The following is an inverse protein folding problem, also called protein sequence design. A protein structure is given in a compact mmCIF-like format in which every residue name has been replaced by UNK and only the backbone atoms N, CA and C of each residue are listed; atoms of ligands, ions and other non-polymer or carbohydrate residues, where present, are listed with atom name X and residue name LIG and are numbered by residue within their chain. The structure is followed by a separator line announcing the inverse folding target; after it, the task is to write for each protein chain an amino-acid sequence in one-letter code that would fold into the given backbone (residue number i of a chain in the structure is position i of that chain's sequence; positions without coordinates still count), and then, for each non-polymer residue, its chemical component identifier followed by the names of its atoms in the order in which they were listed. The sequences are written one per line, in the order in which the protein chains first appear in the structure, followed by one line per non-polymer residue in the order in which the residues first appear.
data_IF_580066980741
#
_entry.id   IF_580066980741
#
_cell.length_a   1.000
_cell.length_b   1.000
_cell.length_c   1.000
_cell.angle_alpha   90.00
_cell.angle_beta   90.00
_cell.angle_gamma   90.00
#
_symmetry.space_group_name_H-M   'P 1'
#
loop_
_entity.id
_entity.type
_entity.pdbx_description
1 polymer ?
#
# COMPACT_ATOMS: atom_id res chain seq x y z
N UNK A 1 2.52 12.27 -5.11
CA UNK A 1 1.86 10.44 -4.80
C UNK A 1 0.67 10.72 -4.29
N UNK A 2 -0.48 8.92 -4.73
CA UNK A 2 -1.57 8.88 -4.17
C UNK A 2 -1.72 7.83 -3.12
N UNK A 3 -2.19 7.91 -2.56
CA UNK A 3 -2.53 6.83 -1.30
C UNK A 3 -4.02 6.48 -0.70
N UNK A 4 -4.26 5.35 -1.70
CA UNK A 4 -3.15 4.39 -1.97
C UNK A 4 -2.52 4.37 -3.18
N UNK A 5 -2.36 3.46 -3.77
CA UNK A 5 -1.40 3.57 -5.22
C UNK A 5 -2.32 1.99 -5.74
N UNK A 6 -2.91 2.37 -6.78
CA UNK A 6 -3.93 1.60 -7.36
C UNK A 6 -3.56 1.30 -9.07
N UNK A 7 -2.09 1.16 -9.36
CA UNK A 7 -1.74 0.81 -10.24
C UNK A 7 -2.25 -0.57 -10.77
N UNK A 8 -2.37 -1.68 -10.27
CA UNK A 8 -2.15 -3.05 -10.83
C UNK A 8 -3.52 -3.27 -10.77
N UNK A 9 -4.22 -2.07 -10.96
CA UNK A 9 -5.96 -2.58 -11.01
C UNK A 9 -6.00 -3.27 -13.02
N UNK A 10 -6.56 -3.77 -13.14
CA UNK A 10 -7.24 -4.08 -14.55
C UNK A 10 -8.44 -3.24 -14.63
N UNK A 11 -9.59 -3.00 -14.04
CA UNK A 11 -10.33 -2.69 -14.63
C UNK A 11 -10.17 -0.33 -14.54
N UNK A 12 -10.03 0.00 -15.19
CA UNK A 12 -9.61 1.81 -14.75
C UNK A 12 -10.96 2.46 -14.63
N UNK A 13 -12.13 1.83 -14.64
CA UNK A 13 -13.11 2.75 -14.70
C UNK A 13 -13.55 2.89 -13.17
N UNK A 14 -13.68 1.64 -12.58
CA UNK A 14 -13.76 1.65 -11.04
C UNK A 14 -12.73 2.21 -9.98
N UNK A 15 -11.15 2.71 -10.45
CA UNK A 15 -10.25 3.38 -9.55
C UNK A 15 -10.89 4.66 -8.80
N UNK A 16 -11.35 5.02 -9.49
CA UNK A 16 -11.32 6.43 -8.79
C UNK A 16 -12.90 5.99 -7.28
N UNK A 17 -13.66 5.19 -7.02
CA UNK A 17 -14.45 5.06 -6.62
C UNK A 17 -13.94 4.02 -5.22
N UNK A 18 -12.88 3.23 -5.45
CA UNK A 18 -12.04 2.43 -4.85
C UNK A 18 -11.07 3.33 -4.53
N UNK A 19 -10.70 4.12 -4.92
CA UNK A 19 -9.68 5.04 -4.35
C UNK A 19 -10.13 6.19 -3.11
N UNK A 20 -11.70 6.46 -3.06
CA UNK A 20 -12.16 7.30 -2.70
C UNK A 20 -12.47 6.64 -0.93
N UNK A 21 -12.79 5.18 -1.04
CA UNK A 21 -13.45 4.49 -0.44
C UNK A 21 -12.08 3.95 0.61
N UNK A 22 -11.07 3.78 0.02
CA UNK A 22 -9.97 3.72 0.56
C UNK A 22 -9.04 4.60 1.10
N UNK A 23 -8.86 5.79 1.01
CA UNK A 23 -7.95 7.06 1.40
C UNK A 23 -8.23 7.15 2.50
N UNK A 24 -9.41 6.83 3.37
CA UNK A 24 -9.98 7.67 4.95
C UNK A 24 -9.25 6.26 5.86
N UNK A 25 -8.96 4.89 5.34
CA UNK A 25 -8.43 3.83 5.90
C UNK A 25 -6.96 4.56 6.44
N UNK A 26 -6.81 4.12 8.00
CA UNK A 26 -5.46 4.52 9.02
C UNK A 26 -4.79 4.48 7.91
N UNK A 27 -3.67 3.69 7.56
CA UNK A 27 -2.57 3.32 6.58
C UNK A 27 -2.75 4.45 5.75
N UNK A 28 -3.60 4.20 5.22
CA UNK A 28 -3.79 5.52 3.53
C UNK A 28 -3.65 7.49 4.17
N UNK A 29 -4.36 7.43 5.25
CA UNK A 29 -4.35 8.81 5.84
C UNK A 29 -3.42 9.14 6.16
N UNK A 30 -2.61 8.37 7.12
CA UNK A 30 -1.63 8.41 7.73
C UNK A 30 -0.52 8.59 6.75
N UNK A 31 -0.43 7.77 5.79
CA UNK A 31 0.69 8.19 4.18
C UNK A 31 0.40 9.56 3.61
N UNK A 32 -0.70 10.10 3.64
CA UNK A 32 -1.41 11.57 3.16
C UNK A 32 -0.97 12.24 4.15
N UNK A 33 -0.94 12.17 5.50
CA UNK A 33 -0.81 13.18 6.18
C UNK A 33 0.82 13.48 6.69
N UNK A 34 1.49 12.09 6.36
CA UNK A 34 3.23 12.67 6.21
C UNK A 34 3.71 13.41 5.20
N UNK A 35 2.61 13.11 3.74
CA UNK A 35 2.99 13.91 2.79
C UNK A 35 2.55 15.35 2.52
N UNK A 36 1.52 15.34 3.43
CA UNK A 36 1.04 16.96 3.72
C UNK A 36 2.00 17.58 4.45
N UNK A 37 2.68 17.13 5.70
CA UNK A 37 3.45 17.86 6.54
C UNK A 37 4.58 18.28 5.92
N UNK A 38 5.02 17.33 5.50
CA UNK A 38 6.36 17.96 4.44
C UNK A 38 5.64 18.96 3.62
N UNK A 39 5.13 18.87 3.00
CA UNK A 39 4.57 20.00 1.84
C UNK A 39 4.42 21.53 2.74
N UNK A 40 3.56 21.01 3.25
CA UNK A 40 3.36 22.58 4.44
C UNK A 40 4.72 23.12 5.50
N UNK A 41 5.87 22.50 6.00
CA UNK A 41 6.37 22.74 6.49
C UNK A 41 8.02 23.11 5.70
N UNK A 42 7.76 23.15 4.75
CA UNK A 42 8.90 22.80 3.72
C UNK A 42 9.74 24.11 3.62
N UNK A 43 10.97 24.23 4.31
CA UNK A 43 11.77 25.67 4.52
C UNK A 43 11.85 25.97 6.13
N UNK A 44 11.07 25.61 7.01
CA UNK A 44 10.71 25.91 8.63
C UNK A 44 11.77 25.44 9.46
N UNK A 45 12.20 26.55 10.44
CA UNK A 45 12.75 26.22 11.28
C UNK A 45 13.38 24.93 12.01
N UNK A 46 13.94 24.71 11.11
CA UNK A 46 14.66 23.06 11.71
C UNK A 46 15.82 23.46 12.43
N UNK A 47 15.84 22.52 13.40
CA UNK A 47 17.09 21.86 14.44
C UNK A 47 18.23 21.91 13.88
N UNK A 48 19.06 22.16 14.11
CA UNK A 48 20.84 21.55 14.14
C UNK A 48 20.77 20.21 13.94
N UNK A 49 20.03 19.77 14.13
CA UNK A 49 20.22 18.38 13.96
C UNK A 49 19.71 17.76 12.62
N UNK A 50 18.60 18.69 11.90
CA UNK A 50 18.57 18.15 10.68
C UNK A 50 19.00 18.85 9.60
N UNK A 51 20.29 19.79 10.04
CA UNK A 51 21.50 20.11 9.51
C UNK A 51 22.20 19.00 8.55
N UNK A 52 22.28 17.94 9.30
CA UNK A 52 23.15 16.73 8.37
C UNK A 52 22.33 16.34 7.10
N UNK A 53 20.75 16.39 7.08
CA UNK A 53 20.66 16.35 5.54
C UNK A 53 21.04 17.43 4.37
N UNK A 54 21.77 18.55 4.53
CA UNK A 54 22.34 19.02 4.03
C UNK A 54 23.97 19.19 3.72
N UNK A 55 24.29 18.62 4.61
CA UNK A 55 26.00 18.33 5.22
C UNK A 55 26.23 16.99 3.89
N UNK A 56 24.87 16.10 3.84
CA UNK A 56 25.46 14.72 3.79
C UNK A 56 24.80 14.69 2.09
N UNK A 57 23.77 15.00 1.60
CA UNK A 57 22.74 14.94 0.25
C UNK A 57 23.06 16.27 -0.54
N UNK A 58 23.96 15.86 -1.37
CA UNK A 58 24.54 17.26 -2.66
C UNK A 58 22.95 17.67 -3.28
N UNK A 59 23.26 18.91 -3.40
CA UNK A 59 21.81 19.52 -3.96
C UNK A 59 21.81 20.29 -5.41
N UNK A 60 23.01 19.64 -6.17
CA UNK A 60 23.34 19.92 -7.47
C UNK A 60 22.16 19.36 -8.90
N UNK A 61 21.92 18.48 -7.91
CA UNK A 61 21.16 18.10 -9.14
C UNK A 61 19.84 17.48 -8.73
N UNK A 62 18.56 17.46 -9.31
CA UNK A 62 17.27 17.59 -8.99
C UNK A 62 17.07 16.41 -8.00
N UNK A 63 17.53 15.89 -7.85
CA UNK A 63 17.26 14.11 -7.23
C UNK A 63 17.93 14.60 -6.05
N UNK A 64 19.17 15.01 -5.71
CA UNK A 64 19.75 15.74 -4.41
C UNK A 64 19.05 16.34 -4.02
N UNK A 65 18.47 17.72 -4.64
CA UNK A 65 17.77 18.53 -4.08
C UNK A 65 16.27 18.03 -3.28
N UNK A 66 16.17 16.94 -4.28
CA UNK A 66 14.10 16.43 -3.57
C UNK A 66 14.53 15.50 -2.32
N UNK A 67 15.55 14.94 -2.49
CA UNK A 67 16.57 13.71 -1.55
C UNK A 67 16.41 14.50 -0.02
N UNK A 68 17.27 15.74 -0.20
CA UNK A 68 17.30 16.70 0.99
C UNK A 68 15.89 17.10 1.14
N UNK A 69 14.70 17.51 0.52
CA UNK A 69 13.66 18.24 1.28
C UNK A 69 13.41 17.05 1.72
N UNK A 70 13.37 15.94 1.31
CA UNK A 70 12.66 14.77 1.80
C UNK A 70 13.18 14.30 3.33
N UNK A 71 14.44 14.33 3.34
CA UNK A 71 15.29 14.26 4.66
C UNK A 71 14.93 15.03 5.56
N UNK A 72 14.81 16.25 5.02
CA UNK A 72 14.43 17.71 6.00
C UNK A 72 13.07 17.38 6.70
N UNK A 73 12.01 17.36 5.92
CA UNK A 73 10.80 16.43 6.11
C UNK A 73 10.68 15.81 6.72
N UNK A 74 11.48 14.33 6.82
CA UNK A 74 11.28 13.35 8.04
C UNK A 74 11.96 13.67 9.41
N UNK A 75 13.11 14.62 9.15
CA UNK A 75 13.76 14.78 10.74
C UNK A 75 12.39 16.05 11.66
N UNK A 76 11.90 16.89 10.67
CA UNK A 76 10.42 17.54 11.25
C UNK A 76 9.64 16.65 11.41
N UNK A 77 9.27 15.52 10.81
CA UNK A 77 8.06 14.70 11.36
C UNK A 77 8.48 14.22 12.38
N UNK A 78 9.72 13.57 13.08
CA UNK A 78 9.86 12.95 13.77
C UNK A 78 10.17 13.97 15.22
N UNK A 79 10.16 14.86 14.94
CA UNK A 79 10.27 16.29 15.87
C UNK A 79 9.27 16.70 16.67
N UNK A 80 8.09 16.29 15.43
CA UNK A 80 6.77 17.11 15.57
C UNK A 80 5.79 15.66 15.82
N UNK A 81 5.76 15.02 16.22
CA UNK A 81 5.09 13.75 15.47
C UNK A 81 3.96 13.52 16.47
N UNK A 82 3.60 14.05 17.35
CA UNK A 82 2.41 14.27 18.38
C UNK A 82 1.12 15.15 17.07
N UNK A 83 1.48 16.42 16.46
CA UNK A 83 0.93 16.53 15.73
C UNK A 83 0.33 15.82 14.75
N UNK A 84 0.96 14.82 14.08
CA UNK A 84 0.48 14.01 13.34
C UNK A 84 -0.08 12.78 13.63
N UNK A 85 0.23 12.40 14.82
CA UNK A 85 -0.73 11.19 15.70
C UNK A 85 -1.87 11.98 16.52
N UNK A 86 -1.79 13.15 16.20
CA UNK A 86 -3.54 13.35 16.98
C UNK A 86 -4.37 13.41 15.93
N UNK A 87 -4.05 13.71 14.35
CA UNK A 87 -4.78 13.45 13.48
C UNK A 87 -5.18 11.68 12.37
N UNK A 88 -4.09 11.09 12.62
CA UNK A 88 -3.52 9.77 12.48
C UNK A 88 -4.18 8.59 13.39
N UNK A 89 -5.93 8.41 13.55
CA UNK A 89 -6.66 8.14 14.70
C UNK A 89 -6.55 6.53 13.60
N UNK A 90 -6.80 5.37 14.95
CA UNK A 90 -7.06 4.27 14.27
C UNK A 90 -5.67 3.22 13.64
N UNK A 91 -4.11 3.56 14.19
CA UNK A 91 -2.66 3.05 14.17
C UNK A 91 -2.00 2.57 15.00
N UNK A 92 -1.94 1.42 15.49
CA UNK A 92 -1.20 0.80 16.26
C UNK A 92 -0.12 1.58 17.16
N UNK A 93 0.81 1.77 18.22
CA UNK A 93 1.85 2.93 18.62
C UNK A 93 3.16 0.89 17.61
N UNK A 94 3.18 0.07 17.30
CA UNK A 94 4.43 -0.63 16.44
C UNK A 94 3.75 -0.02 15.05
N UNK A 95 2.82 0.17 14.80
CA UNK A 95 2.60 0.44 13.53
C UNK A 95 3.05 1.67 12.87
N UNK A 96 3.56 2.81 13.55
CA UNK A 96 3.64 4.43 12.93
C UNK A 96 5.17 3.96 11.80
N UNK A 97 6.34 3.25 12.47
CA UNK A 97 7.75 2.96 12.05
C UNK A 97 8.04 2.73 10.54
N UNK A 98 7.04 1.01 10.64
CA UNK A 98 6.87 0.20 9.54
C UNK A 98 6.23 0.90 8.48
N UNK A 99 4.98 1.81 8.43
CA UNK A 99 4.22 2.43 7.45
C UNK A 99 4.81 3.83 7.19
N UNK A 100 5.34 4.77 8.16
CA UNK A 100 6.27 4.94 7.56
C UNK A 100 7.64 4.64 6.69
N UNK A 101 8.12 3.87 7.31
CA UNK A 101 9.53 3.30 6.93
C UNK A 101 9.11 3.27 4.87
N UNK A 102 7.95 2.12 4.86
CA UNK A 102 7.20 2.12 3.62
C UNK A 102 6.94 3.17 2.90
N UNK A 103 6.69 4.58 3.41
CA UNK A 103 6.17 5.34 2.49
C UNK A 103 7.46 6.09 2.06
N UNK A 104 8.70 6.25 3.21
CA UNK A 104 9.87 6.86 2.39
C UNK A 104 10.66 6.33 1.53
N UNK A 105 10.45 4.83 1.42
CA UNK A 105 11.00 3.88 0.51
C UNK A 105 10.40 4.45 -0.91
N UNK A 106 9.19 4.61 -0.87
CA UNK A 106 8.14 4.68 -2.36
C UNK A 106 8.62 6.20 -2.07
N UNK A 107 8.58 6.84 -1.37
CA UNK A 107 9.09 8.30 -1.96
C UNK A 107 10.21 8.54 -2.75
N UNK A 108 11.70 7.99 -1.77
CA UNK A 108 12.37 7.68 -2.54
C UNK A 108 12.59 7.23 -3.84
N UNK A 109 11.81 6.56 -4.60
CA UNK A 109 11.76 5.74 -5.53
C UNK A 109 11.37 6.51 -6.75
N UNK A 110 10.42 7.87 -6.04
CA UNK A 110 9.81 8.47 -7.05
C UNK A 110 10.77 9.31 -7.53
N UNK A 111 11.98 9.92 -6.98
CA UNK A 111 12.46 10.96 -7.19
C UNK A 111 13.39 10.87 -8.53
N UNK A 112 13.64 11.45 -9.49
CA UNK A 112 14.68 11.06 -10.64
C UNK A 112 15.96 11.30 -10.19
N UNK A 113 16.78 10.23 -10.57
CA UNK A 113 18.62 10.42 -9.94
C UNK A 113 18.50 10.16 -8.96
N UNK A 114 17.90 9.39 -8.00
CA UNK A 114 18.35 9.08 -6.66
C UNK A 114 19.13 8.28 -5.99
N UNK A 115 19.30 6.89 -7.17
CA UNK A 115 20.34 6.28 -6.78
C UNK A 115 21.74 6.86 -6.25
N UNK A 116 21.98 8.44 -7.43
CA UNK A 116 23.55 9.06 -6.41
C UNK A 116 23.32 9.46 -5.38
N UNK A 117 22.31 9.75 -4.87
CA UNK A 117 22.36 10.08 -3.32
C UNK A 117 21.40 9.60 -2.11
N UNK A 118 20.70 8.26 -2.36
CA UNK A 118 20.59 7.52 -2.07
C UNK A 118 21.26 6.78 -0.64
N UNK A 119 22.02 6.27 -0.61
CA UNK A 119 23.32 6.07 0.39
C UNK A 119 23.16 7.61 1.20
N UNK A 120 24.28 8.64 0.77
CA UNK A 120 24.04 9.60 1.78
C UNK A 120 22.46 10.14 2.55
N UNK A 121 21.23 9.60 1.44
CA UNK A 121 20.18 10.44 2.42
C UNK A 121 19.78 9.51 3.47
N UNK A 122 20.13 7.88 3.43
CA UNK A 122 19.91 7.24 4.25
C UNK A 122 20.74 7.13 5.61
N UNK A 123 22.11 7.52 5.56
CA UNK A 123 23.20 8.02 6.13
C UNK A 123 22.43 8.91 7.15
N UNK A 124 22.30 10.11 6.49
CA UNK A 124 21.74 11.26 7.33
C UNK A 124 20.44 10.40 8.04
N UNK A 125 19.77 10.11 7.33
CA UNK A 125 18.82 9.71 8.66
C UNK A 125 19.25 8.65 9.38
N UNK A 126 20.23 7.94 9.73
CA UNK A 126 20.89 7.13 11.18
C UNK A 126 21.40 8.55 11.55
N UNK A 127 21.81 9.37 11.47
CA UNK A 127 21.83 10.75 12.83
C UNK A 127 20.59 11.37 13.15
N UNK A 128 20.02 11.56 12.60
CA UNK A 128 18.12 11.86 12.85
C UNK A 128 18.02 10.99 13.54
N UNK A 129 18.00 10.16 13.22
CA UNK A 129 16.97 9.04 14.17
C UNK A 129 17.32 9.09 15.58
N UNK A 130 18.57 9.15 15.82
CA UNK A 130 19.19 9.36 17.12
C UNK A 130 19.30 10.48 17.95
N UNK A 131 18.51 11.69 17.60
CA UNK A 131 18.34 13.08 17.94
C UNK A 131 17.42 12.84 19.48
N UNK A 132 17.75 13.28 20.34
CA UNK A 132 16.87 13.30 21.74
C UNK A 132 15.33 14.09 21.35
N UNK A 133 15.60 14.99 20.17
CA UNK A 133 14.40 15.79 20.05
C UNK A 133 12.98 14.80 19.47
N UNK A 134 13.56 13.73 18.92
CA UNK A 134 12.43 13.30 18.32
C UNK A 134 11.43 12.53 19.46
N UNK A 135 10.08 12.94 19.14
CA UNK A 135 9.08 12.19 19.74
C UNK A 135 8.84 10.66 19.10
N UNK A 136 9.13 10.49 17.43
CA UNK A 136 8.90 8.75 17.48
C UNK A 136 10.18 8.47 17.20
N UNK A 137 10.57 7.48 17.23
CA UNK A 137 11.81 6.86 17.22
C UNK A 137 12.08 5.73 15.81
N UNK A 138 12.05 5.79 15.23
CA UNK A 138 12.46 5.16 13.66
C UNK A 138 13.55 4.64 13.64
N UNK A 139 14.24 3.54 12.85
CA UNK A 139 15.52 3.24 12.20
C UNK A 139 14.99 3.11 10.25
N UNK A 140 15.35 4.14 9.76
CA UNK A 140 15.19 4.05 8.25
C UNK A 140 16.50 3.70 7.64
N UNK A 141 16.21 2.01 6.80
CA UNK A 141 17.53 1.32 6.29
C UNK A 141 17.59 1.51 4.54
N UNK A 142 18.14 1.37 4.12
CA UNK A 142 18.32 1.42 2.61
C UNK A 142 18.20 0.00 2.50
N UNK A 143 17.48 -0.69 1.71
CA UNK A 143 16.97 -1.64 1.78
C UNK A 143 17.47 -2.16 0.18
N UNK A 144 18.10 -1.21 -0.48
CA UNK A 144 18.50 -1.65 -1.70
C UNK A 144 17.66 -2.47 -2.81
N UNK A 145 16.59 -3.08 -2.54
CA UNK A 145 15.63 -3.49 -3.39
C UNK A 145 15.05 -2.70 -4.76
N UNK A 146 15.00 -3.42 -5.66
CA UNK A 146 14.58 -3.42 -6.85
C UNK A 146 13.15 -2.60 -6.82
N UNK A 147 12.81 -1.47 -7.84
CA UNK A 147 11.10 -0.77 -8.02
C UNK A 147 10.70 -1.80 -8.35
N UNK A 148 10.71 -2.74 -8.87
CA UNK A 148 9.33 -3.81 -9.60
C UNK A 148 9.19 -4.66 -8.48
N UNK A 149 10.19 -5.23 -7.60
CA UNK A 149 10.13 -5.85 -6.71
C UNK A 149 9.65 -5.28 -5.22
N UNK A 150 10.02 -3.89 -5.13
CA UNK A 150 9.30 -3.26 -3.68
C UNK A 150 7.64 -3.30 -4.24
N UNK A 151 7.27 -2.57 -5.57
CA UNK A 151 6.20 -2.36 -5.80
C UNK A 151 5.14 -3.42 -5.55
N UNK A 152 5.85 -4.77 -5.40
CA UNK A 152 4.93 -6.00 -5.12
C UNK A 152 4.96 -6.15 -3.70
N UNK A 153 6.04 -6.22 -3.19
CA UNK A 153 5.95 -6.38 -1.61
C UNK A 153 4.92 -5.25 -0.93
N UNK A 154 4.94 -4.32 -1.94
CA UNK A 154 3.92 -3.11 -1.30
C UNK A 154 2.57 -3.57 -1.00
N UNK A 155 2.16 -4.00 -2.20
CA UNK A 155 0.52 -3.82 -2.53
C UNK A 155 0.44 -5.06 -1.69
N UNK A 156 1.23 -6.39 -1.44
CA UNK A 156 1.16 -7.64 -0.66
C UNK A 156 1.08 -7.00 0.89
N UNK A 157 1.93 -6.40 1.06
CA UNK A 157 1.90 -6.21 2.41
C UNK A 157 0.89 -4.67 2.84
N UNK A 158 0.68 -3.59 2.04
CA UNK A 158 -0.39 -2.73 2.74
C UNK A 158 -1.95 -3.93 2.19
N UNK A 159 -2.24 -4.03 1.34
CA UNK A 159 -3.87 -5.24 1.44
C UNK A 159 -3.67 -5.49 3.13
N UNK A 160 -2.87 -6.85 3.51
CA UNK A 160 -2.88 -7.54 4.78
C UNK A 160 -2.66 -6.54 5.89
N UNK A 161 -2.39 -5.44 5.68
CA UNK A 161 -2.40 -4.08 7.04
C UNK A 161 -3.74 -3.31 6.75
N UNK A 162 -4.37 -3.64 5.77
CA UNK A 162 -5.78 -3.07 6.05
C UNK A 162 -6.70 -4.08 5.88
N UNK A 163 -7.08 -4.91 5.67
CA UNK A 163 -7.63 -6.32 5.22
C UNK A 163 -8.82 -6.21 7.17
N UNK A 164 -8.68 -5.93 7.96
CA UNK A 164 -9.42 -6.13 9.34
C UNK A 164 -9.89 -4.96 9.09
N UNK A 165 -9.36 -3.33 8.67
CA UNK A 165 -10.40 -2.29 8.45
C UNK A 165 -11.16 -2.22 7.28
N UNK A 166 -11.22 -3.02 6.16
CA UNK A 166 -11.86 -3.14 5.50
C UNK A 166 -12.89 -4.00 5.62
N UNK A 167 -12.77 -5.14 6.16
CA UNK A 167 -13.51 -6.44 7.17
C UNK A 167 -14.37 -5.66 7.80
N UNK A 168 -14.13 -4.48 8.56
CA UNK A 168 -14.88 -4.12 9.67
C UNK A 168 -15.75 -2.47 8.72
N UNK A 169 -15.52 -2.67 7.55
CA UNK A 169 -16.05 -1.90 6.74
C UNK A 169 -17.42 -2.41 5.58
N UNK A 170 -17.16 -3.51 5.38
CA UNK A 170 -17.83 -4.40 4.98
C UNK A 170 -19.18 -5.14 5.96
N UNK A 171 -18.64 -5.36 7.09
CA UNK A 171 -19.36 -5.90 8.08
C UNK A 171 -20.58 -4.80 8.84
N UNK A 172 -20.18 -3.77 8.74
CA UNK A 172 -20.75 -2.69 9.24
C UNK A 172 -22.35 -2.40 8.28
N UNK A 173 -23.62 -2.65 9.30
CA UNK A 173 -24.73 -2.43 8.44
C UNK A 173 -25.13 -1.02 8.41
N UNK A 174 -24.60 -0.33 8.54
CA UNK A 174 -24.65 1.31 8.57
C UNK A 174 -24.02 1.83 7.10
N UNK A 175 -22.96 0.85 6.56
CA UNK A 175 -22.11 0.97 5.63
C UNK A 175 -23.20 0.98 4.05
N UNK A 176 -23.68 1.46 3.43
CA UNK A 176 -24.51 1.23 2.29
C UNK A 176 -23.43 1.33 1.27
N UNK A 177 -21.63 1.92 1.67
CA UNK A 177 -20.58 1.81 -0.01
C UNK A 177 -19.72 0.56 0.07
N UNK A 178 -20.51 -0.50 0.56
CA UNK A 178 -19.40 -2.07 0.78
C UNK A 178 -18.83 -2.37 -1.02
N UNK A 179 -19.43 -1.89 -1.75
CA UNK A 179 -18.58 -2.76 -3.12
C UNK A 179 -16.96 -1.96 -3.81
N UNK A 180 -17.15 -1.01 -3.31
CA UNK A 180 -15.60 -0.29 -3.08
C UNK A 180 -14.42 -1.36 -2.64
N UNK A 181 -14.92 -1.99 -1.37
CA UNK A 181 -14.37 -3.05 -0.27
C UNK A 181 -14.16 -4.17 -1.20
N UNK A 182 -15.29 -4.14 -1.48
CA UNK A 182 -15.10 -6.03 -2.30
C UNK A 182 -14.28 -5.93 -3.31
N UNK A 183 -14.82 -5.07 -4.26
CA UNK A 183 -13.75 -5.10 -5.19
C UNK A 183 -12.33 -5.00 -5.09
N UNK A 184 -11.59 -4.22 -3.85
CA UNK A 184 -10.11 -4.42 -3.90
C UNK A 184 -9.59 -5.74 -2.89
N UNK A 185 -10.96 -6.30 -2.60
CA UNK A 185 -10.54 -7.24 -1.95
C UNK A 185 -10.16 -8.27 -3.89
N UNK A 186 -10.92 -8.54 -4.38
CA UNK A 186 -11.20 -9.43 -5.32
C UNK A 186 -10.22 -9.19 -6.32
N UNK A 187 -9.30 -7.73 -6.13
CA UNK A 187 -7.98 -7.26 -7.35
C UNK A 187 -6.67 -7.68 -6.57
N UNK A 188 -6.90 -7.82 -4.93
CA UNK A 188 -5.55 -8.36 -4.26
C UNK A 188 -5.84 -9.55 -4.60
N UNK A 189 -6.50 -10.48 -4.32
CA UNK A 189 -6.65 -11.93 -4.50
C UNK A 189 -6.06 -11.95 -6.07
N UNK A 190 -6.34 -11.51 -6.95
CA UNK A 190 -5.90 -11.72 -8.40
C UNK A 190 -4.68 -11.45 -8.22
N UNK A 191 -4.13 -10.51 -7.81
CA UNK A 191 -2.86 -9.80 -7.65
C UNK A 191 -1.92 -10.65 -6.92
N UNK A 192 -2.49 -10.99 -5.68
CA UNK A 192 -1.31 -11.87 -4.98
C UNK A 192 -1.16 -13.43 -6.41
N UNK A 193 -2.14 -14.19 -6.68
CA UNK A 193 -2.07 -15.03 -7.89
C UNK A 193 -1.67 -14.94 -8.88
N UNK A 194 -1.45 -13.65 -9.39
CA UNK A 194 -0.52 -13.17 -10.66
C UNK A 194 0.78 -13.49 -10.30
N UNK A 195 1.42 -12.76 -8.83
CA UNK A 195 2.90 -12.51 -8.64
C UNK A 195 3.47 -13.66 -7.99
N UNK A 196 2.58 -14.37 -7.28
CA UNK A 196 2.92 -16.46 -6.38
C UNK A 196 3.70 -17.22 -7.90
N UNK A 197 3.24 -16.72 -9.32
CA UNK A 197 3.80 -17.83 -10.08
C UNK A 197 5.16 -17.60 -9.98
N UNK A 198 5.67 -16.32 -10.08
CA UNK A 198 7.27 -16.10 -9.85
C UNK A 198 8.00 -16.37 -8.75
N UNK A 199 7.08 -16.68 -7.51
CA UNK A 199 7.74 -16.71 -6.68
C UNK A 199 7.05 -17.86 -5.58
N UNK A 200 7.80 -19.39 -5.91
CA UNK A 200 7.37 -20.56 -5.23
C UNK A 200 7.56 -20.72 -3.74
N UNK A 201 8.89 -20.31 -3.14
CA UNK A 201 9.62 -20.90 -2.55
C UNK A 201 10.85 -18.78 -2.16
N UNK A 202 11.21 -19.51 -0.88
CA UNK A 202 11.46 -17.82 -0.13
C UNK A 202 13.28 -17.34 -0.93
N UNK A 203 13.70 -18.45 -1.35
CA UNK A 203 15.15 -18.06 -2.11
C UNK A 203 14.68 -18.19 -3.74
N UNK A 204 13.43 -18.12 -4.07
CA UNK A 204 13.04 -17.94 -5.43
C UNK A 204 12.49 -16.30 -6.00
N UNK A 205 11.96 -15.57 -4.52
CA UNK A 205 11.68 -14.22 -4.65
C UNK A 205 12.09 -13.18 -3.62
N UNK A 206 12.50 -12.12 -3.66
CA UNK A 206 12.26 -10.76 -2.11
C UNK A 206 11.30 -10.76 -1.47
N UNK A 207 10.49 -11.15 -1.83
CA UNK A 207 8.73 -10.95 -1.71
C UNK A 207 8.04 -12.30 -1.22
N UNK A 208 8.84 -13.47 -1.10
CA UNK A 208 8.08 -14.76 -0.71
C UNK A 208 7.42 -14.49 0.95
N UNK A 209 8.19 -13.68 1.71
CA UNK A 209 7.73 -13.61 2.95
C UNK A 209 5.80 -12.42 3.32
N UNK A 210 6.23 -11.92 1.94
CA UNK A 210 4.65 -10.64 2.22
C UNK A 210 3.47 -11.45 1.40
N UNK A 211 4.30 -12.57 0.33
CA UNK A 211 3.04 -13.25 -0.02
C UNK A 211 2.63 -14.40 0.91
N UNK A 212 3.55 -15.11 2.18
CA UNK A 212 2.75 -16.25 2.89
C UNK A 212 2.61 -15.12 3.79
N UNK A 213 2.47 -13.78 4.32
CA UNK A 213 1.95 -13.18 5.46
C UNK A 213 0.35 -12.92 4.65
N UNK A 214 0.11 -12.52 3.19
CA UNK A 214 -0.91 -12.35 2.48
C UNK A 214 -1.72 -14.16 2.69
N UNK A 215 -1.67 -14.66 2.35
CA UNK A 215 -1.88 -16.12 2.13
C UNK A 215 -2.32 -16.39 3.44
N UNK A 216 -1.32 -16.27 5.02
CA UNK A 216 -1.97 -16.60 5.94
C UNK A 216 -3.00 -15.53 6.37
N UNK A 217 -3.01 -14.60 6.47
CA UNK A 217 -3.94 -13.34 6.65
C UNK A 217 -5.43 -14.22 5.89
N UNK A 218 -5.41 -14.17 5.45
CA UNK A 218 -6.45 -14.80 4.32
C UNK A 218 -7.07 -16.04 4.65
N UNK A 219 -6.52 -17.21 5.36
CA UNK A 219 -6.64 -18.42 5.91
C UNK A 219 -7.13 -18.68 7.43
N UNK A 220 -6.71 -18.00 7.76
CA UNK A 220 -6.73 -17.19 9.39
C UNK A 220 -7.86 -16.83 9.41
N UNK A 221 -8.65 -15.77 9.15
CA UNK A 221 -9.84 -15.44 8.75
C UNK A 221 -10.48 -16.35 8.23
N UNK A 222 -11.53 -17.49 8.94
CA UNK A 222 -12.61 -18.15 9.39
C UNK A 222 -13.73 -17.48 8.15
N UNK A 223 -13.83 -15.97 8.53
CA UNK A 223 -14.65 -15.14 7.82
C UNK A 223 -14.73 -14.49 6.55
N UNK A 224 -13.80 -15.32 5.80
CA UNK A 224 -13.70 -15.49 4.42
C UNK A 224 -15.30 -15.53 3.56
N UNK A 225 -15.78 -16.34 3.49
CA UNK A 225 -16.90 -16.84 2.62
C UNK A 225 -17.85 -15.66 3.72
N UNK A 226 -18.76 -15.28 4.95
CA UNK A 226 -19.10 -14.16 5.01
C UNK A 226 -18.62 -12.73 4.27
N UNK A 227 -17.39 -12.75 3.92
CA UNK A 227 -17.36 -11.59 3.18
C UNK A 227 -17.97 -11.63 1.61
N UNK A 228 -17.59 -12.78 1.13
CA UNK A 228 -17.95 -13.25 -0.14
C UNK A 228 -19.03 -13.03 -0.15
N UNK A 229 -20.14 -13.90 0.57
CA UNK A 229 -21.96 -13.81 0.54
C UNK A 229 -22.03 -12.16 0.13
N UNK A 230 -21.29 -11.30 1.16
CA UNK A 230 -22.10 -10.01 1.12
C UNK A 230 -21.41 -8.92 -0.05
N UNK A 231 -20.38 -9.38 -0.74
CA UNK A 231 -19.60 -9.37 -1.53
C UNK A 231 -19.92 -9.21 -2.85
N UNK A 232 -21.34 -10.55 -2.83
CA UNK A 232 -21.93 -11.22 -3.62
C UNK A 232 -21.30 -12.05 -4.52
N UNK A 233 -19.76 -12.52 -4.41
CA UNK A 233 -18.81 -13.44 -4.84
C UNK A 233 -18.61 -14.91 -4.52
N UNK A 234 -18.61 -15.48 -5.59
CA UNK A 234 -17.51 -16.83 -5.19
C UNK A 234 -16.09 -17.06 -5.51
N UNK A 235 -15.74 -17.87 -5.08
CA UNK A 235 -14.47 -18.42 -5.07
C UNK A 235 -14.39 -19.35 -6.51
N UNK A 236 -13.28 -19.16 -7.21
CA UNK A 236 -12.63 -19.60 -8.56
C UNK A 236 -11.51 -19.96 -8.52
N UNK A 237 -11.25 -21.11 -9.21
CA UNK A 237 -9.63 -20.97 -10.08
C UNK A 237 -9.17 -19.76 -10.67
N UNK A 238 -8.06 -19.79 -10.49
CA UNK A 238 -6.96 -18.63 -11.20
C UNK A 238 -6.40 -19.32 -12.49
N UNK A 239 -6.76 -18.71 -13.16
CA UNK A 239 -5.73 -19.30 -14.69
C UNK A 239 -4.71 -20.03 -14.77
N UNK A 240 -3.81 -19.82 -13.58
CA UNK A 240 -2.90 -21.13 -13.63
C UNK A 240 -2.99 -21.71 -12.11
N UNK A 241 -3.66 -22.21 -11.46
CA UNK A 241 -3.98 -22.71 -10.45
C UNK A 241 -5.05 -24.14 -9.95
N UNK A 242 -4.74 -25.17 -9.75
CA UNK A 242 -5.72 -26.34 -10.13
C UNK A 242 -6.16 -27.09 -8.84
N UNK A 243 -5.82 -26.20 -7.58
CA UNK A 243 -6.61 -26.53 -6.89
C UNK A 243 -6.81 -25.68 -5.95
N UNK A 244 -8.12 -24.99 -5.69
CA UNK A 244 -9.05 -24.04 -5.07
C UNK A 244 -8.48 -23.89 -3.24
N UNK A 245 -8.53 -25.20 -2.74
CA UNK A 245 -8.79 -25.27 -1.34
C UNK A 245 -7.28 -25.53 -0.47
N UNK A 246 -6.67 -25.33 -0.80
CA UNK A 246 -5.12 -25.20 -0.38
C UNK A 246 -4.46 -23.56 -0.58
N UNK A 247 -5.00 -22.73 -1.22
CA UNK A 247 -4.73 -21.40 -1.28
C UNK A 247 -5.38 -20.13 -1.72
N UNK A 248 -5.05 -19.33 -1.28
CA UNK A 248 -5.99 -18.13 -2.25
C UNK A 248 -6.53 -17.83 -3.24
N UNK A 249 -7.90 -18.32 -3.00
CA UNK A 249 -9.07 -18.63 -4.41
C UNK A 249 -8.90 -16.92 -5.29
N UNK A 250 -9.45 -17.30 -6.82
CA UNK A 250 -10.01 -16.14 -7.07
C UNK A 250 -11.19 -15.54 -6.88
N UNK A 251 -11.91 -14.41 -7.58
CA UNK A 251 -13.10 -14.18 -6.80
C UNK A 251 -14.13 -13.54 -8.48
N UNK A 252 -14.96 -15.01 -8.66
CA UNK A 252 -16.28 -13.88 -9.63
C UNK A 252 -17.52 -13.65 -9.06
N UNK A 253 -17.47 -12.68 -9.59
CA UNK A 253 -19.44 -12.60 -9.30
C UNK A 253 -20.33 -13.58 -9.08
N UNK A 254 -20.78 -13.41 -8.28
CA UNK A 254 -22.31 -14.97 -7.95
C UNK A 254 -22.99 -14.16 -9.50
N UNK A 255 -23.10 -14.85 -10.64
CA UNK A 255 -24.32 -14.31 -11.55
C UNK A 255 -25.38 -14.49 -11.16
N UNK A 256 -26.35 -13.69 -11.72
CA UNK A 256 -27.76 -14.19 -12.04
C UNK A 256 -27.86 -15.77 -12.73
N UNK A 257 -28.29 -16.75 -12.34
CA UNK A 257 -28.00 -17.90 -13.23
C UNK A 257 -28.63 -18.05 -14.33
N UNK A 258 -29.38 -16.99 -14.72
CA UNK A 258 -30.02 -16.74 -16.14
C UNK A 258 -29.15 -16.07 -17.22
N UNK A 259 -27.91 -14.95 -16.44
CA UNK A 259 -27.15 -14.51 -17.24
C UNK A 259 -25.54 -15.41 -17.50
N UNK A 260 -25.39 -15.90 -16.46
CA UNK A 260 -24.59 -17.09 -16.45
C UNK A 260 -24.75 -18.06 -17.57
N UNK A 261 -25.99 -18.40 -18.11
CA UNK A 261 -25.93 -19.63 -19.36
C UNK A 261 -25.99 -18.63 -20.76
N UNK A 262 -26.20 -17.36 -20.69
CA UNK A 262 -25.93 -16.92 -22.15
C UNK A 262 -24.46 -16.24 -22.61
N UNK A 263 -24.26 -16.10 -21.25
CA UNK A 263 -22.76 -15.05 -21.21
C UNK A 263 -21.59 -16.08 -20.22
N UNK A 264 -20.99 -16.82 -20.66
CA UNK A 264 -19.69 -17.32 -20.03
C UNK A 264 -18.83 -16.67 -19.47
N UNK A 265 -19.27 -15.32 -19.30
CA UNK A 265 -18.54 -14.20 -19.11
C UNK A 265 -18.91 -13.13 -17.63
N UNK A 266 -17.24 -12.90 -17.12
CA UNK A 266 -18.46 -11.68 -16.12
C UNK A 266 -19.26 -10.81 -16.27
N UNK A 267 -20.61 -10.62 -16.13
CA UNK A 267 -21.41 -9.68 -16.74
C UNK A 267 -20.58 -7.77 -16.99
N UNK A 268 -19.51 -8.02 -15.94
CA UNK A 268 -18.88 -6.63 -16.03
C UNK A 268 -18.06 -6.07 -17.83
N UNK A 269 -17.21 -7.59 -17.94
CA UNK A 269 -16.77 -7.88 -19.10
C UNK A 269 -18.26 -6.95 -20.69
N UNK A 270 -19.47 -7.34 -20.38
CA UNK A 270 -20.54 -7.25 -21.17
C UNK A 270 -20.90 -5.80 -21.43
N UNK A 271 -20.56 -5.04 -20.33
CA UNK A 271 -21.55 -4.02 -20.53
C UNK A 271 -20.57 -2.87 -21.36
N UNK A 272 -19.12 -3.36 -21.96
CA UNK A 272 -18.21 -2.44 -22.70
C UNK A 272 -18.65 -2.73 -24.29
N UNK A 273 -18.98 -3.82 -24.77
CA UNK A 273 -19.69 -4.33 -25.68
C UNK A 273 -21.41 -4.11 -26.82
N UNK A 274 -21.41 -3.14 -25.60
CA UNK A 274 -23.05 -2.32 -26.32
C UNK A 274 -23.02 -0.83 -26.78
N UNK A 275 -21.98 -0.19 -25.99
CA UNK A 275 -21.58 1.21 -26.12
C UNK A 275 -20.18 1.36 -27.75
N UNK A 276 -19.80 0.21 -28.62
CA UNK A 276 -19.57 0.49 -29.94
C UNK A 276 -20.26 -0.23 -30.63
N UNK A 277 -21.45 0.34 -30.95
CA UNK A 277 -22.21 0.15 -32.29
C UNK A 277 -23.41 1.41 -32.73
#
# INVERSE_FOLDING_TARGET
MSYPNLHYYVDADNRAEVYKSLNNLPLYKYQKELHNFINKNNGEGLNSDCNYCNTNIGNINVGGSELRKLCEGICNILQNFNDIKSISIGISDDKWCPYMNWWVYNYVLSIPNYKNYVSNFYHALTYICHSSKNLLNCSFQNSSIDKIIFDKKKVLYEFTEIYDDIKKKINDEENLNVQPYCKHIKENLRYYNTVKVNCTSENSCAYYKELSNFKNKIRELSDLNNILDKCNYRKTPCENVSNIDDDVPCLKKKGNPFLLLIFDDDPEVYAFRKNIN
#
